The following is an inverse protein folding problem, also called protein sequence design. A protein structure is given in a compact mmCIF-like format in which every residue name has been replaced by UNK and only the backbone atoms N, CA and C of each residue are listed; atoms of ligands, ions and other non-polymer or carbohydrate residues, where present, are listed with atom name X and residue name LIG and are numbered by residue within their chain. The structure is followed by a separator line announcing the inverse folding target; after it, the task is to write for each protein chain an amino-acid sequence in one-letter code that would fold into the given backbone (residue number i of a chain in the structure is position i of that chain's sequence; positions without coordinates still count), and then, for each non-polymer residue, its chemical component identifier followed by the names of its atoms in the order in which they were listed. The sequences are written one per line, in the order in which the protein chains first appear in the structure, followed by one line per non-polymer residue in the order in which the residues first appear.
data_IF_856087171715
#
_entry.id   IF_856087171715
#
_cell.length_a   1.000
_cell.length_b   1.000
_cell.length_c   1.000
_cell.angle_alpha   90.00
_cell.angle_beta   90.00
_cell.angle_gamma   90.00
#
_symmetry.space_group_name_H-M   'P 1'
#
loop_
_entity.id
_entity.type
_entity.pdbx_description
1 polymer ?
#
# COMPACT_ATOMS: atom_id res chain seq x y z
N UNK A 1 1.81 29.38 -10.29
CA UNK A 1 1.08 27.94 -9.06
C UNK A 1 2.99 27.02 -9.14
N UNK A 2 3.92 26.70 -8.83
CA UNK A 2 4.48 25.44 -9.41
C UNK A 2 4.05 24.65 -8.49
N UNK A 3 4.90 23.42 -9.75
CA UNK A 3 4.72 22.02 -9.44
C UNK A 3 5.27 21.13 -8.00
N UNK A 4 4.57 20.51 -7.54
CA UNK A 4 5.75 19.76 -6.99
C UNK A 4 7.26 19.59 -7.32
N UNK A 5 7.07 18.67 -8.83
CA UNK A 5 8.22 18.87 -8.91
C UNK A 5 9.44 19.65 -9.14
N UNK A 6 8.88 21.08 -9.74
CA UNK A 6 9.56 22.50 -9.93
C UNK A 6 10.06 23.27 -8.44
N UNK A 7 9.59 22.04 -7.07
CA UNK A 7 9.85 22.57 -5.84
C UNK A 7 10.83 21.79 -5.45
N UNK A 8 11.87 20.84 -6.46
CA UNK A 8 12.25 19.62 -6.10
C UNK A 8 12.21 18.87 -5.19
N UNK A 9 10.52 17.97 -4.85
CA UNK A 9 9.99 17.46 -4.28
C UNK A 9 10.24 15.80 -5.06
N UNK A 10 10.05 14.67 -4.45
CA UNK A 10 10.23 13.39 -5.22
C UNK A 10 8.66 13.26 -4.76
N UNK A 11 7.60 13.27 -5.76
CA UNK A 11 6.50 12.52 -5.34
C UNK A 11 6.40 10.88 -5.75
N UNK A 12 5.90 10.30 -4.08
CA UNK A 12 5.44 9.22 -4.56
C UNK A 12 4.35 8.79 -4.38
N UNK A 13 3.85 7.64 -5.07
CA UNK A 13 2.67 7.23 -4.92
C UNK A 13 2.32 5.68 -4.55
N UNK A 14 1.72 5.53 -3.23
CA UNK A 14 1.11 4.17 -3.00
C UNK A 14 -0.05 3.58 -3.99
N UNK A 15 0.35 2.75 -4.32
CA UNK A 15 -0.52 2.02 -4.86
C UNK A 15 -1.59 0.84 -4.41
N UNK A 16 -2.35 0.89 -4.66
CA UNK A 16 -3.59 0.08 -3.86
C UNK A 16 -3.20 -0.89 -3.58
N UNK A 17 -3.48 -1.18 -2.18
CA UNK A 17 -3.69 -2.40 -1.46
C UNK A 17 -4.65 -3.66 -1.79
N UNK A 18 -4.62 -4.49 -1.16
CA UNK A 18 -5.91 -5.89 -1.07
C UNK A 18 -6.90 -5.60 -0.39
N UNK A 19 -8.03 -5.65 -0.76
CA UNK A 19 -9.28 -5.26 0.21
C UNK A 19 -9.89 -6.80 0.49
N UNK A 20 -10.67 -7.12 1.26
CA UNK A 20 -11.47 -7.83 2.16
C UNK A 20 -13.02 -7.40 2.53
N UNK A 21 -13.63 -8.64 2.81
CA UNK A 21 -14.96 -8.51 2.86
C UNK A 21 -15.67 -7.90 4.45
N UNK A 22 -14.76 -8.54 5.24
CA UNK A 22 -14.99 -8.56 6.73
C UNK A 22 -14.29 -8.25 6.85
N UNK A 23 -14.15 -6.89 8.49
CA UNK A 23 -13.30 -6.25 9.42
C UNK A 23 -12.45 -7.21 10.39
N UNK A 24 -11.16 -7.57 9.65
CA UNK A 24 -10.36 -8.41 10.29
C UNK A 24 -9.82 -8.39 12.00
N UNK A 25 -9.44 -6.79 12.26
CA UNK A 25 -9.38 -7.09 13.64
C UNK A 25 -10.65 -7.20 14.48
N UNK A 26 -11.86 -6.40 13.94
CA UNK A 26 -12.78 -6.78 14.59
C UNK A 26 -13.24 -7.88 15.10
N UNK A 27 -13.06 -8.76 13.87
CA UNK A 27 -13.53 -10.19 13.55
C UNK A 27 -12.57 -11.26 14.74
N UNK A 28 -11.56 -10.22 15.21
CA UNK A 28 -10.58 -11.44 15.86
C UNK A 28 -10.78 -11.54 17.78
N UNK A 29 -11.61 -10.40 17.99
CA UNK A 29 -11.88 -10.46 19.17
C UNK A 29 -12.98 -11.83 19.55
N UNK A 30 -12.77 -12.36 20.62
CA UNK A 30 -13.98 -13.67 20.83
C UNK A 30 -15.32 -13.03 21.00
N UNK A 31 -15.61 -12.00 21.92
CA UNK A 31 -16.93 -11.70 21.95
C UNK A 31 -17.46 -11.03 20.06
N UNK A 32 -16.71 -10.66 19.05
CA UNK A 32 -17.16 -10.25 18.05
C UNK A 32 -17.04 -11.50 16.83
N UNK A 33 -16.49 -11.93 17.27
CA UNK A 33 -16.31 -13.63 16.48
C UNK A 33 -17.55 -14.33 15.65
N UNK A 34 -18.54 -13.95 16.02
CA UNK A 34 -19.75 -14.44 15.33
C UNK A 34 -20.82 -13.18 15.02
N UNK A 35 -20.11 -12.08 15.19
CA UNK A 35 -20.63 -11.07 14.31
C UNK A 35 -20.87 -11.51 12.57
N UNK A 36 -22.47 -10.94 12.00
CA UNK A 36 -22.44 -11.08 10.48
C UNK A 36 -21.91 -10.63 9.32
N UNK A 37 -21.02 -9.61 10.03
CA UNK A 37 -20.20 -8.80 9.27
C UNK A 37 -18.73 -9.50 8.91
N UNK A 38 -18.35 -10.48 9.86
CA UNK A 38 -17.77 -11.39 9.46
C UNK A 38 -17.59 -12.44 8.66
N UNK A 39 -19.60 -12.81 8.11
CA UNK A 39 -19.62 -13.75 6.92
C UNK A 39 -19.01 -13.37 5.86
N UNK A 40 -18.50 -12.58 5.54
CA UNK A 40 -17.95 -12.57 4.44
C UNK A 40 -16.17 -12.94 3.70
N UNK A 41 -15.81 -13.51 5.29
CA UNK A 41 -14.27 -14.12 5.21
C UNK A 41 -13.58 -13.19 5.28
N UNK A 42 -12.07 -13.47 5.21
CA UNK A 42 -10.64 -12.85 5.27
C UNK A 42 -9.81 -13.00 4.33
N UNK A 43 -10.44 -14.22 3.50
CA UNK A 43 -9.23 -14.55 2.53
C UNK A 43 -9.85 -14.28 0.81
N UNK A 44 -8.80 -13.21 -0.13
CA UNK A 44 -9.60 -13.13 -1.59
C UNK A 44 -8.87 -13.98 -2.38
N UNK A 45 -9.10 -14.31 -3.41
CA UNK A 45 -8.30 -14.83 -4.62
C UNK A 45 -7.55 -13.60 -5.19
N UNK A 46 -5.70 -13.46 -4.98
CA UNK A 46 -5.18 -12.92 -5.81
C UNK A 46 -5.30 -12.00 -7.28
N UNK A 47 -5.45 -13.44 -8.27
CA UNK A 47 -6.22 -12.85 -9.64
C UNK A 47 -7.25 -11.66 -9.51
N UNK A 48 -8.80 -11.96 -8.48
CA UNK A 48 -9.71 -10.90 -8.50
C UNK A 48 -8.98 -9.60 -7.81
N UNK A 49 -8.40 -9.31 -7.00
CA UNK A 49 -7.74 -8.29 -6.61
C UNK A 49 -6.89 -7.03 -7.82
N UNK A 50 -6.08 -8.21 -8.37
CA UNK A 50 -5.21 -7.47 -9.24
C UNK A 50 -6.07 -7.11 -10.35
N UNK A 51 -6.95 -7.79 -10.87
CA UNK A 51 -7.90 -7.55 -11.95
C UNK A 51 -8.95 -6.48 -11.01
N UNK A 52 -9.28 -6.20 -9.52
CA UNK A 52 -10.01 -4.88 -9.35
C UNK A 52 -9.21 -3.85 -9.46
N UNK A 53 -7.58 -3.73 -8.90
CA UNK A 53 -7.02 -2.82 -9.19
C UNK A 53 -6.31 -1.97 -10.55
N UNK A 54 -5.96 -3.03 -11.66
CA UNK A 54 -5.94 -2.57 -13.03
C UNK A 54 -6.04 -1.39 -13.59
N UNK A 55 -7.35 -1.05 -13.20
CA UNK A 55 -7.63 0.98 -13.92
C UNK A 55 -6.98 1.32 -13.03
N UNK A 56 -6.33 1.48 -11.77
CA UNK A 56 -5.65 2.32 -11.22
C UNK A 56 -4.23 1.91 -11.72
N UNK A 57 -4.04 0.65 -11.35
CA UNK A 57 -2.40 0.53 -12.07
C UNK A 57 -2.03 0.76 -13.73
N UNK A 58 -3.05 1.22 -14.64
CA UNK A 58 -3.17 1.38 -16.18
C UNK A 58 -2.58 3.04 -15.95
N UNK A 59 -3.61 3.41 -15.22
CA UNK A 59 -3.48 5.19 -14.70
C UNK A 59 -2.32 6.09 -14.08
N UNK A 60 -1.78 4.96 -13.33
CA UNK A 60 -0.27 5.29 -12.84
C UNK A 60 1.07 5.14 -13.55
N UNK A 61 0.46 4.34 -14.60
CA UNK A 61 1.45 3.65 -15.51
C UNK A 61 1.83 4.81 -16.38
N UNK A 62 0.56 5.75 -16.84
CA UNK A 62 0.26 6.31 -17.99
C UNK A 62 0.67 7.62 -17.08
N UNK A 63 0.59 8.16 -16.07
CA UNK A 63 1.13 9.24 -15.50
C UNK A 63 2.56 9.18 -15.03
N UNK A 64 3.21 7.91 -15.10
CA UNK A 64 4.86 7.77 -15.26
C UNK A 64 5.61 7.83 -16.08
N UNK A 65 4.96 8.27 -17.65
CA UNK A 65 4.91 8.39 -18.87
C UNK A 65 5.19 10.05 -18.83
N UNK A 66 4.36 10.59 -18.31
CA UNK A 66 4.05 12.14 -18.11
C UNK A 66 5.20 12.92 -17.51
N UNK A 67 5.05 12.04 -15.94
CA UNK A 67 5.97 12.18 -15.09
C UNK A 67 6.94 11.59 -15.36
N UNK A 68 8.44 11.24 -15.83
CA UNK A 68 9.16 9.84 -15.45
C UNK A 68 9.84 10.06 -14.04
N UNK A 69 10.08 10.80 -13.20
CA UNK A 69 10.66 10.85 -12.15
C UNK A 69 9.48 10.75 -10.54
N UNK A 70 8.27 10.22 -11.36
CA UNK A 70 6.93 9.58 -10.36
C UNK A 70 7.41 8.38 -10.35
N UNK A 71 7.67 8.14 -8.58
CA UNK A 71 8.36 6.86 -8.25
C UNK A 71 6.28 6.36 -7.81
N UNK A 72 6.17 5.13 -8.36
CA UNK A 72 5.13 4.10 -7.19
C UNK A 72 5.32 3.13 -6.49
N UNK A 73 5.24 3.31 -5.12
CA UNK A 73 5.07 2.00 -4.53
C UNK A 73 4.25 1.22 -4.39
N UNK A 74 4.60 -0.25 -4.75
CA UNK A 74 3.43 -1.25 -5.07
C UNK A 74 3.33 -2.00 -3.39
N UNK A 75 2.32 -1.80 -2.37
CA UNK A 75 2.49 -2.59 -1.33
C UNK A 75 1.95 -4.09 -1.55
N UNK A 76 1.32 -4.40 -2.48
CA UNK A 76 0.19 -5.32 -2.99
C UNK A 76 0.72 -6.79 -2.84
N UNK A 77 1.92 -6.88 -3.52
CA UNK A 77 3.00 -7.95 -3.55
C UNK A 77 3.23 -8.20 -2.15
N UNK A 78 3.59 -7.63 -1.16
CA UNK A 78 4.11 -7.83 0.38
C UNK A 78 2.89 -8.26 1.05
N UNK A 79 2.07 -7.42 0.62
CA UNK A 79 0.48 -7.74 1.73
C UNK A 79 -0.07 -8.98 1.14
N UNK A 80 0.28 -9.23 0.10
CA UNK A 80 -0.56 -10.81 -0.46
C UNK A 80 0.73 -10.86 -1.95
N UNK A 81 1.98 -12.20 -0.90
CA UNK A 81 2.22 -12.82 -1.72
C UNK A 81 1.83 -13.75 -2.50
N UNK A 82 1.32 -14.57 -2.14
CA UNK A 82 0.38 -15.62 -2.36
C UNK A 82 -0.47 -15.52 -3.40
N UNK A 83 -1.02 -16.82 -4.14
CA UNK A 83 -2.00 -17.09 -5.16
C UNK A 83 -3.64 -16.73 -4.15
N UNK A 84 -3.46 -16.48 -2.86
CA UNK A 84 -4.75 -16.14 -1.63
C UNK A 84 -4.05 -15.04 -0.89
N UNK A 85 -5.19 -13.91 -1.31
CA UNK A 85 -4.95 -12.81 -0.12
C UNK A 85 -5.64 -12.99 1.14
N UNK A 86 -4.75 -12.95 2.06
CA UNK A 86 -4.83 -13.19 3.91
C UNK A 86 -5.33 -11.90 4.52
N UNK A 87 -6.36 -11.44 5.23
CA UNK A 87 -6.35 -10.02 6.08
C UNK A 87 -5.24 -10.53 7.14
N UNK A 88 -5.26 -11.41 7.18
CA UNK A 88 -4.29 -11.85 8.79
C UNK A 88 -2.63 -12.25 8.07
N UNK A 89 -1.85 -12.05 9.00
CA UNK A 89 -0.41 -12.77 8.77
C UNK A 89 -0.40 -13.41 10.42
N UNK A 90 -0.55 -14.70 10.25
CA UNK A 90 -0.54 -15.93 11.26
C UNK A 90 -1.78 -15.54 12.25
N UNK A 91 -1.82 -15.53 13.12
CA UNK A 91 -3.18 -14.86 13.92
C UNK A 91 -3.70 -13.24 14.25
N UNK A 92 -2.53 -12.45 13.58
CA UNK A 92 -2.34 -11.04 14.05
C UNK A 92 -3.06 -10.76 12.65
N UNK A 93 -4.02 -9.45 12.58
CA UNK A 93 -4.98 -9.13 11.92
C UNK A 93 -4.05 -8.47 11.06
N UNK A 94 -3.37 -8.13 10.06
CA UNK A 94 -2.97 -7.02 9.20
C UNK A 94 -3.64 -6.01 8.61
N UNK A 95 -5.04 -6.32 8.92
CA UNK A 95 -6.13 -5.38 8.25
C UNK A 95 -6.64 -5.14 9.43
N UNK A 96 -6.79 -3.36 9.64
CA UNK A 96 -7.86 -2.77 10.59
C UNK A 96 -9.46 -3.29 10.50
N UNK A 97 -9.84 -3.05 8.90
CA UNK A 97 -10.86 -3.03 8.58
C UNK A 97 -11.00 -4.17 7.28
N UNK A 98 -12.07 -3.79 6.43
CA UNK A 98 -11.74 -4.58 4.83
C UNK A 98 -10.87 -3.60 4.21
N UNK A 99 -10.23 -2.82 4.39
CA UNK A 99 -9.05 -1.93 3.17
C UNK A 99 -8.20 -1.09 4.16
N UNK A 100 -8.27 -0.94 5.35
CA UNK A 100 -6.96 0.03 6.02
C UNK A 100 -6.56 -1.24 6.54
N UNK A 101 -4.66 -0.75 6.98
CA UNK A 101 -4.01 -1.53 7.55
C UNK A 101 -3.88 -1.39 8.67
N UNK A 102 -3.96 -1.97 9.82
CA UNK A 102 -3.85 -2.38 11.16
C UNK A 102 -2.19 -1.82 11.67
N UNK A 103 -2.14 -1.71 12.72
CA UNK A 103 -1.00 -1.35 13.42
C UNK A 103 0.26 -2.52 13.07
N UNK A 104 0.05 -3.35 13.02
CA UNK A 104 0.75 -4.65 12.27
C UNK A 104 0.85 -4.37 10.84
N UNK A 105 -0.01 -4.71 10.13
CA UNK A 105 0.44 -4.51 8.67
C UNK A 105 0.96 -3.29 8.06
N UNK A 106 0.84 -2.08 8.87
CA UNK A 106 2.28 -1.22 8.78
C UNK A 106 3.19 -1.27 9.14
N UNK A 107 3.58 -2.26 10.08
CA UNK A 107 5.13 -2.29 10.63
C UNK A 107 5.60 -3.97 9.46
N UNK A 108 4.81 -4.65 8.99
CA UNK A 108 4.88 -5.09 7.92
C UNK A 108 5.56 -4.51 6.49
N UNK A 109 4.97 -3.50 6.33
CA UNK A 109 5.52 -2.54 4.98
C UNK A 109 6.58 -1.92 5.47
N UNK A 110 6.79 -1.43 6.36
CA UNK A 110 7.78 -0.84 6.63
C UNK A 110 8.97 -0.97 6.08
N UNK A 111 9.54 -2.33 6.28
CA UNK A 111 10.87 -2.46 5.41
C UNK A 111 10.86 -2.00 3.66
N UNK A 112 10.06 -2.92 3.22
CA UNK A 112 9.79 -2.12 1.54
C UNK A 112 9.52 -1.30 1.17
N UNK A 113 9.13 -0.31 1.81
CA UNK A 113 8.35 1.09 2.05
C UNK A 113 9.86 1.94 2.08
N UNK A 114 10.64 1.88 2.92
CA UNK A 114 12.06 1.98 3.66
C UNK A 114 12.74 1.89 2.10
N UNK A 115 13.16 0.64 1.74
CA UNK A 115 14.06 0.05 0.42
C UNK A 115 13.31 1.14 -0.55
N UNK A 116 11.82 1.34 -0.97
CA UNK A 116 11.66 2.39 -2.05
C UNK A 116 11.66 3.45 -1.82
N UNK A 117 12.22 4.31 -0.76
CA UNK A 117 12.69 5.67 -0.31
C UNK A 117 14.24 5.93 -0.73
N UNK A 118 14.84 4.92 -0.21
CA UNK A 118 16.05 4.69 -0.49
C UNK A 118 16.54 5.06 -1.85
N UNK A 119 15.80 3.71 -2.67
CA UNK A 119 15.88 3.66 -3.94
C UNK A 119 15.38 4.63 -4.90
N UNK A 120 14.59 5.41 -4.20
CA UNK A 120 14.15 6.68 -5.08
C UNK A 120 14.85 8.16 -4.80
N UNK A 121 15.87 8.34 -3.54
CA UNK A 121 16.05 9.15 -3.09
C UNK A 121 17.64 8.84 -3.77
N UNK A 122 18.42 8.10 -4.37
CA UNK A 122 19.80 7.76 -4.99
C UNK A 122 19.46 8.46 -6.65
N UNK A 123 18.48 8.64 -6.55
CA UNK A 123 17.98 9.58 -8.21
C UNK A 123 17.68 11.12 -8.10
N UNK A 124 17.44 11.28 -6.92
CA UNK A 124 17.62 13.07 -6.84
C UNK A 124 19.09 13.76 -6.91
N UNK A 125 18.35 14.92 -7.71
CA UNK A 125 19.65 15.62 -7.52
C UNK A 125 20.44 15.65 -5.87
N UNK A 126 21.70 16.61 -5.67
CA UNK A 126 22.22 16.78 -4.38
C UNK A 126 21.61 17.77 -4.45
N UNK A 127 21.22 17.94 -2.69
CA UNK A 127 20.53 18.88 -2.23
C UNK A 127 20.98 19.97 -2.81
N UNK A 128 20.83 21.47 -3.05
CA UNK A 128 21.52 22.37 -2.95
C UNK A 128 21.63 22.75 -1.84
N UNK A 129 22.51 23.22 -1.23
CA UNK A 129 22.94 23.51 0.32
C UNK A 129 21.71 24.46 0.52
N UNK A 130 21.04 24.49 1.66
CA UNK A 130 19.99 25.12 2.21
C UNK A 130 21.27 26.69 2.49
N UNK A 131 21.15 27.42 2.14
CA UNK A 131 21.60 28.67 2.57
C UNK A 131 21.20 29.09 3.88
N UNK A 132 22.65 28.63 4.89
CA UNK A 132 22.50 29.26 6.11
C UNK A 132 21.96 30.62 5.93
N UNK A 133 20.61 30.89 6.81
CA UNK A 133 19.97 32.45 6.82
C UNK A 133 20.85 32.66 7.87
#
# INVERSE_FOLDING_TARGET
MSTLQEAGLLVVIDAPKPIFKSPAFRCSDWFNARNPICAGGFVIERDFLEQRRRPVMNALAELKTLHPELAVWDPFPVLCPETVCSAFDGPLPMFLDGDHLSGHGNRVLFPSFLAMLESAAQHLPPRASAKAI
#
